data_IF_681723952466
#
_entry.id   IF_681723952466
#
_cell.length_a   1.000
_cell.length_b   1.000
_cell.length_c   1.000
_cell.angle_alpha   90.00
_cell.angle_beta   90.00
_cell.angle_gamma   90.00
#
_symmetry.space_group_name_H-M   'P 1'
#
loop_
_entity.id
_entity.type
_entity.pdbx_description
1 polymer ?
#
# COMPACT_ATOMS: atom_id res chain seq x y z
N UNK A 1 -29.89 5.76 -13.75
CA UNK A 1 -29.18 5.51 -12.46
C UNK A 1 -27.67 5.13 -13.52
N UNK A 2 -26.85 5.42 -13.27
CA UNK A 2 -25.67 4.14 -13.85
C UNK A 2 -25.37 3.02 -13.07
N UNK A 3 -24.81 2.31 -14.00
CA UNK A 3 -24.27 0.72 -13.24
C UNK A 3 -23.11 1.17 -11.92
N UNK A 4 -23.38 0.15 -11.27
CA UNK A 4 -22.90 0.08 -10.33
C UNK A 4 -21.10 -0.75 -11.05
N UNK A 5 -20.41 -0.42 -10.34
CA UNK A 5 -18.75 -0.64 -10.29
C UNK A 5 -18.28 -1.23 -9.38
N UNK A 6 -17.74 -2.38 -9.18
CA UNK A 6 -16.81 -3.10 -7.98
C UNK A 6 -16.02 -1.95 -7.03
N UNK A 7 -16.28 -1.17 -7.38
CA UNK A 7 -15.41 -0.34 -6.32
C UNK A 7 -16.56 0.81 -5.31
N UNK A 8 -17.71 0.68 -5.74
CA UNK A 8 -18.90 1.43 -4.88
C UNK A 8 -19.04 0.89 -3.75
N UNK A 9 -19.45 2.06 -2.96
CA UNK A 9 -20.20 1.71 -1.69
C UNK A 9 -21.81 1.64 -1.98
N UNK A 10 -22.24 0.91 -1.30
CA UNK A 10 -23.37 0.76 -1.05
C UNK A 10 -24.28 2.59 -0.45
N UNK A 11 -25.13 3.10 -1.51
CA UNK A 11 -26.03 4.88 -1.19
C UNK A 11 -26.36 4.52 0.64
N UNK A 12 -26.96 3.72 1.05
CA UNK A 12 -26.91 3.51 2.82
C UNK A 12 -25.33 3.82 3.32
N UNK A 13 -24.34 3.01 2.89
CA UNK A 13 -22.79 3.09 3.92
C UNK A 13 -22.72 4.83 3.51
N UNK A 14 -22.76 4.71 2.46
CA UNK A 14 -22.36 6.64 1.87
C UNK A 14 -22.97 6.95 2.77
N UNK A 15 -24.71 7.26 3.09
CA UNK A 15 -25.24 8.28 3.95
C UNK A 15 -24.66 8.40 4.77
N UNK A 16 -24.20 7.51 6.01
CA UNK A 16 -23.15 7.39 7.63
C UNK A 16 -22.39 8.38 7.49
N UNK A 17 -21.45 8.51 6.09
CA UNK A 17 -20.00 8.60 6.11
C UNK A 17 -20.45 10.25 5.47
N UNK A 18 -21.78 10.50 4.98
CA UNK A 18 -22.07 11.39 4.10
C UNK A 18 -21.78 13.28 5.30
N UNK A 19 -21.82 13.37 5.93
CA UNK A 19 -21.66 14.78 7.27
C UNK A 19 -19.89 14.79 6.68
N UNK A 20 -19.05 13.63 6.98
CA UNK A 20 -17.70 14.34 6.54
C UNK A 20 -17.21 14.67 5.27
N UNK A 21 -17.42 14.48 3.92
CA UNK A 21 -17.62 15.42 2.83
C UNK A 21 -17.92 16.45 2.97
N UNK A 22 -19.30 16.21 2.91
CA UNK A 22 -20.03 17.37 3.25
C UNK A 22 -19.27 18.51 4.33
N UNK A 23 -18.77 18.35 5.46
CA UNK A 23 -17.57 19.34 5.65
C UNK A 23 -17.06 20.07 5.54
N UNK A 24 -16.73 19.73 4.23
CA UNK A 24 -15.57 20.23 3.27
C UNK A 24 -15.96 22.07 2.58
N UNK A 25 -16.77 22.04 3.05
CA UNK A 25 -17.69 23.63 2.83
C UNK A 25 -18.91 24.44 3.53
N UNK A 26 -18.15 25.37 3.72
CA UNK A 26 -19.52 26.29 4.31
C UNK A 26 -20.29 26.11 3.40
N UNK A 27 -22.03 26.00 4.03
CA UNK A 27 -23.10 25.92 3.08
C UNK A 27 -23.55 27.49 2.42
N UNK A 28 -22.49 27.89 1.51
CA UNK A 28 -23.03 29.29 1.27
C UNK A 28 -24.01 29.22 -0.48
N UNK A 29 -23.72 27.99 -1.13
CA UNK A 29 -24.91 27.75 -2.42
C UNK A 29 -25.47 26.13 -2.20
N UNK A 30 -26.70 25.56 -2.76
CA UNK A 30 -27.19 24.45 -3.06
C UNK A 30 -25.99 23.99 -4.03
N UNK A 31 -25.18 22.99 -3.43
CA UNK A 31 -24.74 21.50 -4.50
C UNK A 31 -25.47 21.40 -5.37
N UNK A 32 -24.72 21.18 -6.59
CA UNK A 32 -25.59 20.71 -8.26
C UNK A 32 -25.14 19.14 -8.39
N UNK A 33 -23.90 18.73 -7.59
CA UNK A 33 -23.56 17.50 -7.65
C UNK A 33 -23.78 16.36 -6.33
N UNK A 34 -24.25 15.15 -7.03
CA UNK A 34 -24.54 14.12 -6.46
C UNK A 34 -23.13 13.54 -5.29
N UNK A 35 -22.95 13.95 -3.86
CA UNK A 35 -21.98 13.75 -3.66
C UNK A 35 -21.40 12.36 -3.57
N UNK A 36 -22.42 11.13 -3.46
CA UNK A 36 -22.30 9.93 -3.74
C UNK A 36 -21.64 9.36 -4.91
N UNK A 37 -21.79 10.18 -6.35
CA UNK A 37 -21.22 10.25 -7.60
C UNK A 37 -20.48 10.43 -7.70
N UNK A 38 -19.63 11.28 -7.06
CA UNK A 38 -18.94 12.28 -6.96
C UNK A 38 -17.39 11.13 -6.18
N UNK A 39 -17.71 10.68 -4.58
CA UNK A 39 -17.43 9.38 -3.80
C UNK A 39 -16.80 8.24 -4.30
N UNK A 40 -17.76 7.88 -5.29
CA UNK A 40 -17.78 6.35 -5.80
C UNK A 40 -16.76 6.59 -7.18
N UNK A 41 -16.76 8.16 -7.75
CA UNK A 41 -15.75 7.89 -8.59
C UNK A 41 -14.30 8.25 -8.35
N UNK A 42 -13.94 8.47 -7.02
CA UNK A 42 -13.14 9.05 -6.44
C UNK A 42 -12.58 7.60 -5.98
N UNK A 43 -13.60 6.63 -5.49
CA UNK A 43 -13.01 5.33 -5.19
C UNK A 43 -13.00 4.62 -6.18
N UNK A 44 -13.30 4.92 -7.51
CA UNK A 44 -13.24 4.02 -8.72
C UNK A 44 -11.54 4.06 -9.58
N UNK A 45 -11.40 5.33 -9.23
CA UNK A 45 -9.58 6.32 -9.67
C UNK A 45 -8.65 5.77 -8.45
N UNK A 46 -9.32 5.43 -7.39
CA UNK A 46 -8.35 4.63 -5.81
C UNK A 46 -8.36 3.27 -6.36
N UNK A 47 -9.50 2.26 -6.82
CA UNK A 47 -9.19 1.30 -7.20
C UNK A 47 -9.06 0.69 -8.22
N UNK A 48 -8.79 1.69 -9.37
CA UNK A 48 -8.35 1.07 -10.62
C UNK A 48 -6.77 2.15 -11.42
N UNK A 49 -6.71 2.87 -10.67
CA UNK A 49 -5.60 3.66 -10.60
C UNK A 49 -5.61 4.21 -11.85
N UNK A 50 -6.95 4.52 -12.61
CA UNK A 50 -6.79 5.04 -14.00
C UNK A 50 -6.69 6.27 -13.69
N UNK A 51 -5.93 7.32 -15.06
CA UNK A 51 -5.79 8.27 -15.37
C UNK A 51 -7.02 9.53 -14.96
N UNK A 52 -7.06 10.28 -14.98
CA UNK A 52 -8.69 11.25 -14.56
C UNK A 52 -8.73 11.68 -15.81
N UNK A 53 -8.91 11.55 -16.83
CA UNK A 53 -9.53 11.90 -18.18
C UNK A 53 -10.06 10.97 -18.50
N UNK A 54 -9.51 9.61 -18.07
CA UNK A 54 -10.05 8.06 -18.40
C UNK A 54 -10.87 7.45 -17.54
N UNK A 55 -11.64 8.23 -16.45
CA UNK A 55 -13.06 8.19 -16.24
C UNK A 55 -13.86 7.96 -17.02
N UNK A 56 -14.44 6.71 -16.55
CA UNK A 56 -15.92 6.75 -17.10
C UNK A 56 -17.08 7.84 -17.34
N UNK A 57 -17.59 7.92 -18.87
CA UNK A 57 -18.12 8.99 -19.17
C UNK A 57 -19.82 9.20 -18.56
N UNK A 58 -19.89 8.30 -17.95
CA UNK A 58 -21.38 7.78 -16.69
C UNK A 58 -21.23 8.53 -15.12
N UNK A 59 -19.82 9.05 -14.78
CA UNK A 59 -19.23 9.57 -14.06
C UNK A 59 -19.49 11.10 -14.11
N UNK A 60 -19.62 12.38 -12.78
CA UNK A 60 -20.08 13.13 -13.31
C UNK A 60 -18.57 14.17 -14.05
N UNK A 61 -18.18 15.02 -14.15
CA UNK A 61 -17.07 15.45 -15.40
C UNK A 61 -16.26 15.78 -14.33
N UNK A 62 -14.69 14.80 -14.55
CA UNK A 62 -13.41 14.22 -13.99
C UNK A 62 -13.39 15.72 -13.45
N UNK A 63 -12.86 16.72 -14.06
CA UNK A 63 -12.61 18.10 -13.39
C UNK A 63 -13.58 18.06 -11.91
N UNK A 64 -14.38 18.53 -11.76
CA UNK A 64 -15.25 18.43 -10.89
C UNK A 64 -14.66 17.25 -10.06
N UNK A 65 -14.87 16.13 -10.04
CA UNK A 65 -14.21 15.02 -9.07
C UNK A 65 -12.82 15.37 -8.88
N UNK A 66 -11.86 15.13 -9.29
CA UNK A 66 -10.82 16.03 -9.41
C UNK A 66 -10.89 16.92 -8.26
N UNK A 67 -11.60 18.33 -8.51
CA UNK A 67 -11.40 19.38 -7.53
C UNK A 67 -12.11 18.66 -6.00
N UNK A 68 -13.20 17.65 -6.18
CA UNK A 68 -13.19 17.32 -4.55
C UNK A 68 -12.45 16.42 -4.26
N UNK A 69 -11.85 15.32 -4.99
CA UNK A 69 -10.35 14.86 -4.18
C UNK A 69 -9.49 15.49 -3.76
N UNK A 70 -8.99 16.68 -4.44
CA UNK A 70 -8.09 17.60 -4.06
C UNK A 70 -8.46 18.51 -2.70
N UNK A 71 -9.85 18.46 -2.06
CA UNK A 71 -10.67 19.40 -1.05
C UNK A 71 -10.46 18.21 0.08
N UNK A 72 -10.90 17.22 -0.40
CA UNK A 72 -10.70 16.17 0.54
C UNK A 72 -9.65 15.49 0.84
N UNK A 73 -8.20 15.25 0.04
CA UNK A 73 -7.21 15.00 0.43
C UNK A 73 -6.06 15.71 1.57
N UNK A 74 -6.80 17.73 1.27
CA UNK A 74 -5.97 18.13 1.77
C UNK A 74 -6.37 18.00 3.60
N UNK A 75 -5.00 17.93 4.19
CA UNK A 75 -4.60 17.98 5.40
C UNK A 75 -4.59 19.15 6.43
N UNK A 76 -4.65 18.94 7.30
CA UNK A 76 -4.89 20.25 8.41
C UNK A 76 -3.67 19.85 9.45
N UNK A 77 -2.99 20.44 9.29
CA UNK A 77 -1.25 20.01 10.31
C UNK A 77 -1.59 18.36 9.78
N UNK A 78 -1.28 17.72 11.76
CA UNK A 78 -1.55 16.71 11.74
C UNK A 78 -2.43 15.70 11.64
N UNK A 79 -3.78 16.77 11.73
CA UNK A 79 -4.86 15.46 11.70
C UNK A 79 -5.29 15.23 9.82
N UNK A 80 -5.73 13.59 10.20
CA UNK A 80 -6.08 12.87 8.96
C UNK A 80 -7.12 13.79 7.82
N UNK A 81 -6.51 13.97 6.73
CA UNK A 81 -7.62 14.76 6.03
C UNK A 81 -9.23 13.94 6.07
N UNK A 82 -10.32 14.60 5.06
CA UNK A 82 -11.76 13.85 5.25
C UNK A 82 -11.67 12.51 4.55
N UNK A 83 -10.92 12.76 3.03
CA UNK A 83 -10.75 11.18 2.75
C UNK A 83 -10.33 10.14 3.52
N UNK A 84 -9.43 10.27 4.06
CA UNK A 84 -8.44 9.11 4.96
C UNK A 84 -9.74 8.95 6.19
N UNK A 85 -10.43 9.86 6.32
CA UNK A 85 -11.31 9.73 7.70
C UNK A 85 -12.45 8.75 7.12
N UNK A 86 -12.99 9.29 5.92
CA UNK A 86 -14.37 8.24 5.45
C UNK A 86 -14.06 7.17 4.91
N UNK A 87 -12.38 6.88 4.20
CA UNK A 87 -11.76 5.79 3.93
C UNK A 87 -11.53 4.87 4.84
N UNK A 88 -11.28 5.24 6.07
CA UNK A 88 -11.10 3.97 7.55
C UNK A 88 -12.34 4.16 7.94
N UNK A 89 -13.30 4.69 8.11
CA UNK A 89 -14.91 4.18 8.17
C UNK A 89 -15.79 3.47 7.39
N UNK A 90 -15.13 3.58 6.38
CA UNK A 90 -15.85 2.36 5.17
C UNK A 90 -15.33 1.23 5.25
N UNK A 91 -14.37 0.87 5.63
CA UNK A 91 -13.22 -0.07 5.72
C UNK A 91 -12.84 -0.45 4.18
N UNK A 92 -12.95 0.82 3.41
CA UNK A 92 -12.49 0.91 1.80
C UNK A 92 -10.84 1.00 1.50
N UNK A 93 -10.21 0.41 2.64
CA UNK A 93 -8.62 0.75 2.79
C UNK A 93 -8.17 -0.81 2.11
N UNK A 94 -8.98 -1.84 2.84
CA UNK A 94 -8.88 -3.17 2.32
C UNK A 94 -9.32 -4.13 0.73
N UNK A 95 -9.09 -3.16 -0.07
CA UNK A 95 -10.06 -4.16 -1.46
C UNK A 95 -8.82 -5.05 -1.80
N UNK A 96 -8.54 -5.99 -1.56
CA UNK A 96 -8.05 -6.89 -1.53
C UNK A 96 -9.02 -7.82 -2.01
N UNK A 97 -8.77 -8.60 -2.90
CA UNK A 97 -10.06 -9.57 -3.52
C UNK A 97 -9.96 -10.69 -2.52
N UNK A 98 -9.13 -11.43 -2.10
CA UNK A 98 -9.60 -12.66 -1.02
C UNK A 98 -8.47 -12.04 0.70
N UNK A 99 -9.84 -12.20 0.78
CA UNK A 99 -9.44 -11.74 2.65
C UNK A 99 -10.17 -12.99 3.71
N UNK A 100 -9.71 -12.37 5.07
CA UNK A 100 -9.83 -13.76 6.18
C UNK A 100 -10.06 -12.97 6.80
N UNK A 101 -10.30 -13.55 8.20
CA UNK A 101 -10.73 -13.69 9.43
C UNK A 101 -9.84 -13.63 10.22
N UNK A 102 -9.69 -12.03 11.32
CA UNK A 102 -9.05 -12.50 12.51
C UNK A 102 -9.73 -12.49 13.92
N UNK A 103 -9.62 -13.78 14.59
CA UNK A 103 -10.32 -14.01 15.46
C UNK A 103 -10.59 -13.08 16.63
N UNK A 104 -8.92 -12.86 16.90
CA UNK A 104 -8.71 -11.61 18.19
C UNK A 104 -9.32 -10.39 17.95
N UNK A 105 -9.28 -9.91 16.60
CA UNK A 105 -9.95 -8.30 16.43
C UNK A 105 -11.24 -8.92 15.69
N UNK A 106 -11.82 -9.79 15.56
CA UNK A 106 -13.22 -9.54 14.80
C UNK A 106 -13.94 -9.20 13.73
N UNK A 107 -12.32 -8.88 13.06
CA UNK A 107 -12.58 -8.14 11.56
C UNK A 107 -11.80 -9.17 10.45
N UNK A 108 -12.69 -8.74 9.40
CA UNK A 108 -11.91 -9.43 8.39
C UNK A 108 -11.08 -8.07 7.45
N UNK A 109 -10.09 -8.73 6.63
CA UNK A 109 -9.12 -7.93 6.17
C UNK A 109 -7.89 -8.89 5.43
N UNK A 110 -6.73 -8.29 5.25
CA UNK A 110 -5.60 -8.42 5.23
C UNK A 110 -4.22 -8.11 6.58
N UNK A 111 -3.02 -8.82 5.91
CA UNK A 111 -2.13 -8.54 7.27
C UNK A 111 -0.93 -8.21 6.05
N UNK A 112 -0.13 -6.54 6.72
CA UNK A 112 0.73 -6.68 5.65
C UNK A 112 1.87 -6.57 6.65
N UNK A 113 3.15 -7.12 5.87
CA UNK A 113 4.02 -7.29 6.74
C UNK A 113 5.44 -7.03 6.13
N UNK A 114 6.49 -6.07 7.23
CA UNK A 114 7.54 -5.34 6.52
C UNK A 114 8.91 -5.80 7.47
N UNK A 115 9.76 -5.72 6.65
CA UNK A 115 11.26 -6.00 7.26
C UNK A 115 11.98 -4.47 6.93
N UNK A 116 12.21 -3.59 7.24
CA UNK A 116 13.57 -2.51 7.08
C UNK A 116 14.54 -2.59 7.79
N UNK A 117 15.78 -1.39 6.99
CA UNK A 117 16.72 -1.57 7.72
C UNK A 117 16.68 -0.20 9.12
N UNK A 118 17.78 -0.40 9.43
CA UNK A 118 18.14 1.05 10.67
C UNK A 118 17.38 2.40 10.01
N UNK A 119 17.31 2.83 8.93
CA UNK A 119 17.39 3.91 7.84
C UNK A 119 15.37 3.56 7.07
N UNK A 120 14.91 2.49 7.80
CA UNK A 120 13.67 2.47 7.29
C UNK A 120 13.20 2.02 6.10
N UNK A 121 14.04 1.74 4.91
CA UNK A 121 14.36 1.56 3.69
C UNK A 121 13.87 -0.49 3.99
N UNK A 122 12.76 -0.27 3.16
CA UNK A 122 12.09 -1.89 2.95
C UNK A 122 12.86 -2.52 2.15
N UNK A 123 13.55 -3.80 2.50
CA UNK A 123 14.31 -4.94 2.16
C UNK A 123 13.53 -6.72 2.32
N UNK A 124 12.21 -6.69 2.72
CA UNK A 124 11.28 -7.85 2.66
C UNK A 124 9.77 -6.68 2.97
N UNK A 125 8.45 -7.84 2.03
CA UNK A 125 7.49 -7.30 2.07
C UNK A 125 6.32 -8.35 1.76
N UNK A 126 5.72 -9.07 2.46
CA UNK A 126 4.82 -10.08 2.71
C UNK A 126 3.38 -9.57 3.17
N UNK A 127 2.38 -10.00 2.22
CA UNK A 127 0.26 -9.60 2.31
C UNK A 127 0.16 -11.33 2.72
N UNK A 128 -0.48 -10.96 3.37
CA UNK A 128 -1.43 -12.24 3.86
C UNK A 128 -2.83 -11.97 4.18
N UNK A 129 -3.59 -12.79 3.81
CA UNK A 129 -4.84 -12.69 4.56
C UNK A 129 -5.31 -12.86 6.25
N UNK A 130 -6.28 -12.18 6.80
CA UNK A 130 -6.18 -11.43 8.41
C UNK A 130 -5.95 -12.64 9.29
N UNK A 131 -6.50 -14.15 8.81
CA UNK A 131 -6.10 -15.22 9.71
C UNK A 131 -4.81 -16.15 10.02
N UNK A 132 -3.96 -15.52 9.01
CA UNK A 132 -2.55 -15.84 9.19
C UNK A 132 -2.02 -14.93 10.09
N UNK A 133 -1.15 -16.10 10.62
CA UNK A 133 -0.13 -15.34 12.52
C UNK A 133 0.67 -14.37 11.63
N UNK A 134 1.32 -13.45 12.54
CA UNK A 134 2.43 -12.34 12.18
C UNK A 134 3.60 -13.69 12.26
N UNK A 135 3.92 -14.57 13.59
CA UNK A 135 4.91 -15.46 13.06
C UNK A 135 5.44 -16.09 11.91
N UNK A 136 4.02 -16.80 11.47
CA UNK A 136 4.43 -17.84 10.02
C UNK A 136 4.30 -17.23 9.01
N UNK A 137 4.13 -15.51 9.17
CA UNK A 137 3.92 -14.36 7.49
C UNK A 137 5.49 -13.76 8.10
N UNK A 138 6.02 -13.36 8.76
CA UNK A 138 7.11 -12.73 8.89
C UNK A 138 8.37 -14.12 8.31
N UNK A 139 8.20 -15.44 8.94
CA UNK A 139 9.12 -16.51 8.10
C UNK A 139 9.03 -16.81 6.93
N UNK A 140 7.50 -17.15 6.41
CA UNK A 140 7.52 -16.55 4.60
C UNK A 140 7.92 -15.59 3.85
N UNK A 141 7.60 -14.33 4.92
CA UNK A 141 8.82 -13.42 4.25
C UNK A 141 9.91 -12.84 4.08
N UNK A 142 10.63 -13.67 4.92
CA UNK A 142 12.11 -13.76 4.98
C UNK A 142 12.79 -14.55 4.30
N UNK A 143 11.84 -15.75 3.96
CA UNK A 143 12.39 -17.46 3.29
C UNK A 143 12.50 -16.37 1.82
N UNK A 144 11.31 -15.94 1.11
CA UNK A 144 10.74 -15.11 -0.21
C UNK A 144 12.27 -14.08 -0.41
N UNK A 145 12.20 -13.22 0.37
CA UNK A 145 13.19 -12.18 0.49
C UNK A 145 14.83 -12.98 0.82
N UNK A 146 15.16 -14.09 1.10
CA UNK A 146 16.25 -14.84 1.13
C UNK A 146 17.52 -14.25 1.04
N UNK A 147 17.51 -13.78 -0.66
CA UNK A 147 18.47 -13.73 -1.46
C UNK A 147 18.70 -11.89 -1.14
N UNK A 148 18.17 -11.30 -0.61
CA UNK A 148 18.39 -9.62 -0.22
C UNK A 148 18.55 -9.77 1.18
N UNK A 149 18.26 -10.93 2.17
CA UNK A 149 18.42 -10.70 3.36
C UNK A 149 19.75 -11.66 3.84
N UNK A 150 20.50 -11.93 2.64
CA UNK A 150 21.71 -12.67 3.19
C UNK A 150 22.53 -12.50 4.09
N UNK A 151 22.93 -11.14 3.89
CA UNK A 151 23.76 -10.43 4.95
C UNK A 151 23.48 -9.68 5.82
N UNK A 152 22.03 -9.71 6.27
CA UNK A 152 21.64 -9.91 7.88
C UNK A 152 21.94 -10.71 8.58
N UNK A 153 22.61 -9.84 9.83
CA UNK A 153 22.95 -10.62 11.08
C UNK A 153 22.53 -10.97 12.14
N UNK A 154 21.43 -9.54 12.45
CA UNK A 154 20.34 -9.69 13.64
C UNK A 154 18.72 -8.85 12.88
N UNK A 155 17.73 -9.56 13.38
CA UNK A 155 16.95 -9.20 13.24
C UNK A 155 15.72 -8.43 14.15
N UNK A 156 15.35 -7.13 14.62
CA UNK A 156 14.84 -7.10 15.76
C UNK A 156 13.36 -7.14 15.38
N UNK A 157 12.61 -7.58 16.76
CA UNK A 157 11.26 -8.02 16.46
C UNK A 157 10.62 -7.25 17.43
N UNK A 158 9.24 -7.16 17.71
CA UNK A 158 8.37 -7.30 18.97
C UNK A 158 8.37 -8.30 19.85
N UNK A 159 7.56 -8.46 20.80
CA UNK A 159 7.36 -8.95 21.79
C UNK A 159 6.63 -10.25 21.38
N UNK A 160 5.84 -9.90 20.51
CA UNK A 160 4.46 -11.20 19.73
C UNK A 160 5.37 -12.11 18.62
N UNK A 161 6.39 -11.59 18.48
CA UNK A 161 7.09 -13.26 17.89
C UNK A 161 8.32 -13.55 19.02
N UNK A 162 8.00 -14.04 20.10
CA UNK A 162 8.58 -14.19 21.09
C UNK A 162 8.26 -16.23 20.96
N UNK A 163 9.36 -17.26 21.37
CA UNK A 163 9.61 -18.07 20.95
C UNK A 163 10.68 -18.87 20.26
N UNK A 164 11.12 -19.73 20.69
CA UNK A 164 12.27 -20.50 20.08
C UNK A 164 12.09 -20.89 18.29
N UNK A 165 11.03 -21.45 18.33
CA UNK A 165 10.99 -21.94 16.92
C UNK A 165 10.91 -20.67 15.72
N UNK A 166 10.33 -19.76 16.59
CA UNK A 166 10.68 -18.07 15.40
C UNK A 166 11.77 -18.22 14.71
N UNK A 167 13.19 -17.92 15.92
CA UNK A 167 14.50 -17.83 16.21
C UNK A 167 15.02 -18.59 15.49
N UNK A 168 15.06 -20.13 15.54
CA UNK A 168 15.14 -21.17 14.93
C UNK A 168 15.17 -21.12 13.41
N UNK A 169 13.76 -20.63 12.85
CA UNK A 169 13.40 -20.66 11.42
C UNK A 169 13.84 -19.36 10.43
N UNK A 170 14.17 -18.11 11.67
CA UNK A 170 15.20 -17.41 11.34
C UNK A 170 16.56 -17.53 10.88
N UNK A 171 17.02 -18.48 11.24
CA UNK A 171 18.43 -18.71 11.70
C UNK A 171 18.66 -20.06 10.78
N UNK A 172 18.02 -21.00 10.46
CA UNK A 172 17.71 -21.52 9.17
C UNK A 172 17.93 -21.07 8.10
N UNK A 173 16.91 -20.32 7.74
CA UNK A 173 16.56 -19.28 6.43
C UNK A 173 17.91 -18.23 5.94
N UNK A 174 18.53 -17.49 7.05
CA UNK A 174 19.17 -16.30 6.56
C UNK A 174 20.54 -16.16 7.27
N UNK A 175 20.67 -17.21 8.58
CA UNK A 175 21.54 -17.54 9.47
C UNK A 175 21.41 -16.46 10.28
N UNK A 176 20.52 -15.11 10.37
CA UNK A 176 20.35 -14.48 11.27
C UNK A 176 20.11 -14.51 12.74
N UNK A 177 20.03 -13.91 13.97
CA UNK A 177 19.85 -13.86 15.01
C UNK A 177 18.89 -13.12 15.67
N UNK A 178 17.59 -13.20 16.31
CA UNK A 178 16.30 -12.63 16.64
C UNK A 178 16.81 -12.35 18.21
N UNK A 179 16.08 -10.62 18.15
CA UNK A 179 16.55 -9.88 18.98
C UNK A 179 14.86 -9.46 19.53
N UNK A 180 14.78 -10.07 20.71
CA UNK A 180 13.02 -9.86 21.00
C UNK A 180 13.20 -8.30 21.82
N UNK A 181 12.37 -6.72 21.38
CA UNK A 181 12.38 -6.06 21.89
C UNK A 181 11.08 -5.92 22.64
N UNK A 182 11.23 -5.80 23.70
CA UNK A 182 10.30 -6.33 24.86
C UNK A 182 10.05 -4.91 25.45
N UNK A 183 8.85 -4.62 26.45
CA UNK A 183 8.69 -3.25 26.87
C UNK A 183 9.24 -3.93 27.94
N UNK A 184 9.76 -2.16 28.32
CA UNK A 184 10.54 -2.09 29.77
C UNK A 184 9.38 -2.06 30.89
N UNK A 185 8.68 -0.91 30.32
CA UNK A 185 7.33 -0.73 31.78
C UNK A 185 5.63 -0.55 30.74
N UNK A 186 4.67 -1.05 31.67
CA UNK A 186 3.56 -0.97 30.89
C UNK A 186 2.80 0.77 31.40
N UNK A 187 3.45 1.36 32.31
CA UNK A 187 2.94 2.89 32.23
C UNK A 187 3.49 4.58 32.03
N UNK A 188 4.68 3.99 31.62
CA UNK A 188 5.60 5.41 30.74
C UNK A 188 5.56 5.23 29.45
N UNK A 189 5.50 6.10 29.15
CA UNK A 189 6.34 6.54 27.29
C UNK A 189 7.55 6.38 27.60
N UNK A 190 8.59 5.07 27.41
CA UNK A 190 9.31 4.62 26.78
C UNK A 190 9.80 4.61 25.02
N UNK A 191 10.64 5.55 24.66
CA UNK A 191 10.93 4.84 23.30
C UNK A 191 12.05 3.59 23.69
N UNK A 192 11.07 2.57 22.89
CA UNK A 192 11.67 1.13 22.46
C UNK A 192 12.90 1.75 21.47
N UNK A 193 13.77 1.01 21.52
CA UNK A 193 15.21 0.88 20.74
C UNK A 193 14.61 0.82 18.74
N UNK A 194 14.34 1.47 18.43
CA UNK A 194 14.46 1.15 16.48
C UNK A 194 13.04 0.89 16.40
N UNK A 195 11.91 0.43 17.24
CA UNK A 195 10.69 -0.20 16.63
C UNK A 195 9.90 0.96 16.13
N UNK A 196 10.44 2.11 16.30
CA UNK A 196 9.56 3.20 15.48
C UNK A 196 9.74 3.62 13.73
N UNK A 197 10.77 2.66 13.70
CA UNK A 197 11.34 3.02 12.50
C UNK A 197 10.44 2.07 11.32
N UNK A 198 9.65 1.10 12.09
CA UNK A 198 8.58 0.49 11.21
C UNK A 198 7.59 1.16 11.14
N UNK A 199 6.97 1.41 12.57
CA UNK A 199 5.92 2.42 12.44
C UNK A 199 5.91 3.68 11.37
N UNK A 200 7.22 4.35 10.97
CA UNK A 200 7.16 5.19 10.48
C UNK A 200 7.14 4.87 8.94
N UNK A 201 8.30 3.55 8.84
CA UNK A 201 7.77 3.06 7.19
C UNK A 201 6.06 3.11 7.03
N UNK A 202 5.73 2.45 7.78
CA UNK A 202 4.26 2.05 7.90
C UNK A 202 3.22 3.48 7.64
N UNK A 203 3.64 4.72 8.34
CA UNK A 203 3.48 5.73 8.06
C UNK A 203 3.50 6.65 6.97
N UNK A 204 4.30 6.30 6.38
CA UNK A 204 4.72 6.77 5.05
C UNK A 204 3.80 6.38 3.99
N UNK A 205 3.75 4.76 3.99
CA UNK A 205 3.23 4.13 2.86
C UNK A 205 1.97 4.36 2.77
N UNK A 206 1.03 4.81 4.26
CA UNK A 206 -0.02 4.52 4.08
C UNK A 206 -0.56 6.18 4.54
N UNK A 207 0.12 6.73 4.62
CA UNK A 207 0.18 8.71 4.40
C UNK A 207 0.59 9.55 3.15
N UNK A 208 0.79 8.57 2.07
CA UNK A 208 1.17 9.15 0.64
C UNK A 208 1.43 7.97 -0.51
N UNK A 209 1.06 6.92 -0.32
CA UNK A 209 0.52 5.72 -1.15
C UNK A 209 -0.93 5.68 -1.04
N UNK A 210 -1.67 5.79 -1.84
CA UNK A 210 -3.34 5.17 -2.25
C UNK A 210 -2.78 3.30 -3.16
N UNK A 211 -1.87 3.03 -3.50
CA UNK A 211 -1.48 1.68 -3.60
C UNK A 211 -0.72 1.05 -2.66
N UNK A 212 -0.65 -0.54 -2.79
CA UNK A 212 -0.29 -1.26 -2.06
C UNK A 212 1.18 -1.26 -2.56
N UNK A 213 1.96 -1.73 -1.74
CA UNK A 213 3.58 -1.95 -1.68
C UNK A 213 3.43 -3.56 -2.02
N UNK A 214 3.66 -4.32 -3.30
CA UNK A 214 3.97 -5.57 -3.43
C UNK A 214 4.93 -6.38 -3.40
N UNK A 215 6.80 -5.65 -4.00
CA UNK A 215 7.56 -5.91 -3.73
C UNK A 215 8.65 -4.52 -3.63
N UNK A 216 9.52 -4.75 -3.31
CA UNK A 216 10.79 -4.05 -2.96
C UNK A 216 12.20 -4.64 -3.20
N UNK A 217 13.22 -4.01 -3.61
CA UNK A 217 14.48 -4.50 -3.88
C UNK A 217 14.96 -3.60 -3.69
N UNK A 218 16.08 -3.88 -3.19
CA UNK A 218 17.69 -3.05 -2.83
C UNK A 218 18.91 -3.71 -3.23
N UNK A 219 19.30 -2.79 -4.38
CA UNK A 219 20.46 -2.53 -4.74
C UNK A 219 21.73 -1.93 -5.06
N UNK A 220 22.72 -1.74 -4.73
CA UNK A 220 23.81 -0.72 -5.06
C UNK A 220 23.77 -0.02 -6.01
N UNK A 221 24.31 1.18 -5.24
CA UNK A 221 24.16 2.53 -6.18
C UNK A 221 24.53 2.72 -7.88
N UNK A 222 25.33 1.81 -7.60
CA UNK A 222 26.14 1.43 -9.50
C UNK A 222 25.12 0.57 -10.12
N UNK A 223 23.70 -0.03 -9.97
CA UNK A 223 23.14 -1.07 -10.71
C UNK A 223 22.24 -0.01 -10.90
N UNK A 224 22.01 -0.07 -12.85
CA UNK A 224 21.41 0.99 -13.22
C UNK A 224 19.82 0.82 -13.30
N UNK A 225 18.70 1.72 -12.32
CA UNK A 225 17.14 1.51 -12.02
C UNK A 225 16.99 1.05 -13.00
N UNK A 226 16.81 0.67 -14.63
CA UNK A 226 16.76 0.01 -15.52
C UNK A 226 17.20 -1.75 -15.40
N UNK A 227 18.04 -2.00 -15.13
CA UNK A 227 18.35 -3.02 -14.73
C UNK A 227 18.35 -3.90 -12.88
N UNK A 228 17.69 -3.53 -12.25
CA UNK A 228 17.42 -3.52 -11.15
C UNK A 228 15.65 -3.56 -11.22
N UNK A 229 15.44 -2.97 -11.82
CA UNK A 229 13.44 -2.86 -11.96
C UNK A 229 12.71 -4.54 -12.98
N UNK A 230 14.29 -5.30 -13.49
CA UNK A 230 13.65 -6.39 -13.88
C UNK A 230 13.39 -7.35 -12.75
N UNK A 231 14.61 -7.73 -12.22
CA UNK A 231 14.06 -8.49 -10.54
C UNK A 231 12.98 -8.61 -10.18
N UNK A 232 12.88 -7.25 -9.67
CA UNK A 232 11.53 -6.41 -9.37
C UNK A 232 10.38 -7.38 -9.63
N UNK A 233 10.22 -6.70 -10.71
CA UNK A 233 8.65 -7.50 -11.60
C UNK A 233 8.86 -9.31 -11.81
N UNK A 234 10.02 -9.81 -11.89
CA UNK A 234 10.15 -11.01 -11.70
C UNK A 234 9.50 -11.49 -9.87
N UNK A 235 10.12 -11.25 -9.63
CA UNK A 235 9.71 -11.08 -7.77
C UNK A 235 7.95 -11.23 -7.61
N UNK A 236 7.79 -9.69 -7.87
CA UNK A 236 6.50 -9.41 -7.78
C UNK A 236 5.07 -10.55 -8.70
N UNK A 237 5.44 -10.76 -9.82
CA UNK A 237 5.35 -11.61 -10.34
C UNK A 237 4.80 -13.21 -10.13
N UNK A 238 6.27 -13.89 -9.37
CA UNK A 238 5.95 -14.77 -8.10
C UNK A 238 5.33 -14.74 -7.63
N UNK A 239 5.12 -13.47 -7.06
CA UNK A 239 4.32 -13.37 -5.45
C UNK A 239 3.12 -12.98 -6.24
N UNK A 240 2.43 -12.63 -6.81
CA UNK A 240 1.40 -11.89 -7.40
C UNK A 240 0.80 -13.33 -8.51
N UNK A 241 0.45 -14.02 -9.30
CA UNK A 241 1.16 -14.95 -9.96
C UNK A 241 -0.22 -14.18 -11.22
N UNK A 242 -1.28 -13.65 -10.90
CA UNK A 242 -2.08 -13.05 -11.74
C UNK A 242 -2.04 -12.00 -11.86
N UNK A 243 -0.96 -11.08 -11.67
CA UNK A 243 -0.38 -9.54 -11.98
C UNK A 243 -0.29 -9.80 -14.10
N UNK A 244 -1.10 -8.63 -14.18
CA UNK A 244 -0.92 -8.71 -16.17
C UNK A 244 0.21 -7.80 -16.81
N UNK A 245 0.08 -6.71 -15.54
CA UNK A 245 0.89 -5.02 -16.17
C UNK A 245 1.14 -4.65 -15.28
N UNK A 246 2.49 -4.16 -15.67
CA UNK A 246 3.69 -3.17 -14.61
C UNK A 246 3.17 -1.49 -15.41
N UNK A 247 3.17 -0.78 -14.79
CA UNK A 247 3.79 0.96 -14.86
C UNK A 247 5.49 1.12 -14.50
N UNK A 248 5.51 2.05 -15.38
CA UNK A 248 6.94 2.91 -14.92
C UNK A 248 7.01 3.90 -15.25
N UNK A 249 7.72 5.06 -15.41
CA UNK A 249 8.48 6.29 -15.60
C UNK A 249 8.93 5.85 -16.84
N UNK A 250 9.55 7.46 -17.24
CA UNK A 250 9.56 7.19 -18.74
C UNK A 250 11.46 7.03 -18.73
N UNK A 251 11.86 7.00 -17.33
CA UNK A 251 13.21 6.31 -17.54
C UNK A 251 14.04 4.85 -17.51
N UNK A 252 12.62 4.51 -17.31
CA UNK A 252 12.53 2.98 -17.62
C UNK A 252 12.04 2.32 -19.01
N UNK A 253 12.39 3.60 -20.10
CA UNK A 253 11.92 3.23 -21.23
C UNK A 253 13.50 2.29 -22.08
N UNK A 254 13.13 1.68 -22.90
CA UNK A 254 13.59 0.83 -23.91
C UNK A 254 13.61 -0.68 -24.29
N UNK A 255 14.62 -1.56 -24.03
CA UNK A 255 14.67 -3.00 -23.78
C UNK A 255 14.21 -3.61 -22.75
N UNK A 256 13.81 -2.50 -21.47
CA UNK A 256 13.05 -3.45 -20.20
C UNK A 256 11.79 -4.08 -20.82
N UNK A 257 11.12 -2.98 -21.91
CA UNK A 257 9.56 -3.34 -22.04
C UNK A 257 9.24 -5.01 -22.49
N UNK A 258 10.39 -5.22 -23.79
CA UNK A 258 10.36 -6.70 -23.44
C UNK A 258 10.94 -7.79 -22.72
N UNK A 259 12.17 -7.42 -22.08
CA UNK A 259 12.64 -8.64 -21.68
C UNK A 259 11.82 -8.96 -19.87
N UNK A 260 10.92 -7.54 -19.51
CA UNK A 260 9.44 -7.70 -18.77
C UNK A 260 8.90 -8.88 -19.30
N UNK A 261 7.69 -8.85 -20.25
CA UNK A 261 7.43 -9.53 -21.39
C UNK A 261 7.71 -10.66 -21.00
N UNK A 262 9.30 -11.00 -21.76
CA UNK A 262 9.40 -12.25 -21.82
C UNK A 262 10.01 -12.94 -20.55
N UNK A 263 10.28 -12.53 -19.44
CA UNK A 263 10.68 -13.23 -18.25
C UNK A 263 9.48 -13.49 -17.00
N UNK A 264 8.17 -12.24 -17.43
CA UNK A 264 6.93 -12.20 -16.43
C UNK A 264 5.92 -12.31 -17.18
N UNK A 265 5.74 -12.47 -18.57
CA UNK A 265 4.37 -12.32 -19.26
C UNK A 265 3.36 -11.09 -18.75
N UNK A 266 3.84 -10.00 -18.23
CA UNK A 266 3.48 -8.88 -18.30
C UNK A 266 3.63 -8.01 -19.30
N UNK A 267 2.70 -7.38 -18.97
CA UNK A 267 2.94 -5.94 -20.07
C UNK A 267 3.58 -4.87 -19.45
N UNK A 268 4.40 -4.23 -19.82
CA UNK A 268 5.21 -2.96 -18.87
C UNK A 268 4.81 -1.59 -19.73
N UNK A 269 4.09 -0.90 -19.35
CA UNK A 269 3.51 0.34 -20.08
C UNK A 269 4.54 1.70 -19.32
N UNK A 270 5.43 2.17 -20.32
CA UNK A 270 6.09 3.36 -19.87
C UNK A 270 5.09 4.91 -19.80
N UNK A 271 4.83 5.47 -18.36
CA UNK A 271 4.03 6.57 -18.10
C UNK A 271 5.27 7.69 -18.55
N UNK A 272 4.38 8.21 -19.73
CA UNK A 272 5.26 9.55 -20.13
C UNK A 272 4.34 10.60 -19.85
N UNK A 273 5.50 11.77 -19.24
CA UNK A 273 5.07 12.99 -19.18
C UNK A 273 4.30 13.60 -20.07
N UNK A 274 3.25 14.64 -19.16
CA UNK A 274 2.49 15.34 -20.58
C UNK A 274 3.33 16.85 -20.44
N UNK A 275 3.00 16.82 -22.16
CA UNK A 275 4.04 18.05 -22.55
C UNK A 275 4.31 18.99 -22.01
N UNK A 276 3.04 19.20 -21.08
CA UNK A 276 2.90 20.77 -20.38
C UNK A 276 3.03 20.80 -18.63
N UNK A 277 3.91 19.62 -18.08
CA UNK A 277 4.34 19.72 -17.09
C UNK A 277 5.22 19.97 -16.65
N UNK A 278 5.17 21.35 -15.22
CA UNK A 278 6.48 21.95 -14.78
C UNK A 278 6.78 20.85 -13.48
N UNK A 279 7.76 20.59 -13.53
CA UNK A 279 7.82 19.78 -12.13
C UNK A 279 7.72 18.13 -11.78
N UNK A 280 8.26 17.28 -11.24
CA UNK A 280 7.76 15.91 -11.21
C UNK A 280 6.18 15.39 -11.45
#
# INVERSE_FOLDING_TARGET
MRKSYPSDISREQFEKIRPIPESSKKKTRPRKLDLYEVFCAVLYVLKSCCQWRMLPKDFPKWENIYYYFQIWSKKNGEKPSLLELVLKKTSWRDTAEEKGYDTGKKISGIKRHIAVDTQGLPHAIHITTAEATDRSSAVKMVKNAKANLSEVKNILVDAGYTGENFATQIKKTIGATVEVIKRSELHTFVVLPKRWVVERSFAWLEKYTLGLIIEADVHSANVQDRDGALDLFVQAKKKIPTLQKFFADQGYSGALQNNCFLKTRCLLTIAKKASDAVGF
#
